data_IF_859380998955
#
_entry.id   IF_859380998955
#
_cell.length_a   1.000
_cell.length_b   1.000
_cell.length_c   1.000
_cell.angle_alpha   90.00
_cell.angle_beta   90.00
_cell.angle_gamma   90.00
#
_symmetry.space_group_name_H-M   'P 1'
#
loop_
_entity.id
_entity.type
_entity.pdbx_description
1 polymer ?
#
# COMPACT_ATOMS: atom_id res chain seq x y z
N UNK A 1 -15.82 -4.15 4.25
CA UNK A 1 -14.80 -3.85 3.82
C UNK A 1 -13.44 -3.32 4.99
N UNK A 2 -12.61 -4.21 5.13
CA UNK A 2 -11.92 -3.73 6.54
C UNK A 2 -10.78 -3.14 6.31
N UNK A 3 -10.64 -1.47 6.92
CA UNK A 3 -9.01 -0.66 6.83
C UNK A 3 -8.39 -1.86 7.49
N UNK A 4 -8.84 -2.60 8.79
CA UNK A 4 -7.31 -3.35 9.99
C UNK A 4 -6.86 -4.39 8.68
N UNK A 5 -7.04 -4.80 7.57
CA UNK A 5 -6.92 -6.11 6.66
C UNK A 5 -6.06 -5.61 5.68
N UNK A 6 -6.02 -4.05 5.48
CA UNK A 6 -4.94 -2.90 4.96
C UNK A 6 -3.83 -2.79 5.69
N UNK A 7 -4.07 -2.68 6.86
CA UNK A 7 -3.12 -1.97 7.76
C UNK A 7 -2.45 -3.16 8.22
N UNK A 8 -2.74 -4.65 8.27
CA UNK A 8 -2.49 -5.80 8.82
C UNK A 8 -1.21 -6.37 7.24
N UNK A 9 -1.87 -6.26 6.36
CA UNK A 9 -1.35 -5.96 4.46
C UNK A 9 -0.36 -5.62 4.84
N UNK A 10 -0.10 -3.99 5.24
CA UNK A 10 0.74 -3.37 5.33
C UNK A 10 1.88 -3.38 5.83
N UNK A 11 1.95 -4.21 7.29
CA UNK A 11 2.50 -4.43 8.32
C UNK A 11 3.33 -5.47 7.55
N UNK A 12 2.83 -6.75 6.71
CA UNK A 12 3.61 -7.58 6.74
C UNK A 12 4.01 -7.50 5.48
N UNK A 13 3.47 -6.41 4.55
CA UNK A 13 4.86 -5.68 3.44
C UNK A 13 6.05 -5.63 4.01
N UNK A 14 5.98 -4.68 5.27
CA UNK A 14 7.08 -3.88 5.71
C UNK A 14 7.70 -4.67 5.92
N UNK A 15 7.50 -6.40 6.59
CA UNK A 15 8.35 -7.12 7.38
C UNK A 15 8.59 -8.50 6.40
N UNK A 16 7.97 -8.46 4.98
CA UNK A 16 8.23 -9.29 3.93
C UNK A 16 8.71 -8.58 2.89
N UNK A 17 10.41 -8.36 2.82
CA UNK A 17 10.83 -8.15 1.14
C UNK A 17 10.36 -8.53 -0.12
N UNK A 18 10.02 -10.01 0.10
CA UNK A 18 9.80 -10.18 -1.06
C UNK A 18 8.10 -10.13 -1.57
N UNK A 19 7.40 -10.10 -0.51
CA UNK A 19 6.10 -9.22 -0.63
C UNK A 19 5.91 -7.63 -1.18
N UNK A 20 6.96 -6.83 -0.27
CA UNK A 20 7.32 -5.49 -0.76
C UNK A 20 7.41 -5.20 -2.31
N UNK A 21 8.75 -6.15 -3.01
CA UNK A 21 9.22 -5.79 -4.12
C UNK A 21 7.72 -6.46 -5.07
N UNK A 22 7.16 -7.28 -4.64
CA UNK A 22 6.27 -7.86 -5.57
C UNK A 22 4.75 -6.58 -5.49
N UNK A 23 4.39 -5.82 -4.67
CA UNK A 23 3.60 -4.83 -4.70
C UNK A 23 4.22 -3.89 -5.04
N UNK A 24 6.18 -3.35 -4.95
CA UNK A 24 6.38 -2.52 -5.67
C UNK A 24 6.60 -2.43 -7.24
N UNK A 25 6.20 -3.83 -7.50
CA UNK A 25 6.19 -4.34 -9.06
C UNK A 25 4.92 -4.26 -9.58
N UNK A 26 3.79 -4.11 -9.18
CA UNK A 26 2.21 -4.44 -9.26
C UNK A 26 1.86 -3.29 -9.94
N UNK A 27 1.19 -3.35 -11.35
CA UNK A 27 0.93 -2.36 -12.18
C UNK A 27 -0.11 -1.94 -12.06
N UNK A 28 -1.07 -2.40 -11.28
CA UNK A 28 -2.20 -1.92 -10.67
C UNK A 28 -2.60 -1.97 -9.45
N UNK A 29 -3.60 -1.21 -9.09
CA UNK A 29 -4.18 -1.32 -7.36
C UNK A 29 -4.80 -2.68 -7.34
N UNK A 30 -5.33 -3.16 -8.32
CA UNK A 30 -6.37 -4.31 -8.50
C UNK A 30 -5.04 -5.14 -8.17
N UNK A 31 -3.80 -5.38 -8.24
CA UNK A 31 -2.77 -6.40 -8.26
C UNK A 31 -3.15 -6.37 -6.73
N UNK A 32 -2.46 -5.57 -6.66
CA UNK A 32 -2.35 -5.58 -4.96
C UNK A 32 -3.42 -5.77 -3.80
N UNK A 33 -4.42 -5.66 -4.80
CA UNK A 33 -6.00 -6.34 -3.64
C UNK A 33 -6.05 -7.73 -3.91
N UNK A 34 -5.73 -8.41 -4.99
CA UNK A 34 -5.33 -10.07 -5.07
C UNK A 34 -3.88 -10.46 -4.44
N UNK A 35 -2.63 -9.78 -4.58
CA UNK A 35 -2.15 -9.79 -3.48
C UNK A 35 -2.17 -10.15 -2.22
N UNK A 36 -3.45 -9.43 -1.87
CA UNK A 36 -3.12 -8.97 -0.06
C UNK A 36 -4.16 -10.38 0.06
N UNK A 37 -5.29 -10.73 -0.98
CA UNK A 37 -6.42 -11.54 -1.07
C UNK A 37 -5.89 -13.03 -0.80
N UNK A 38 -4.37 -12.96 -1.52
CA UNK A 38 -3.84 -14.09 -1.65
C UNK A 38 -2.97 -14.71 -0.46
N UNK A 39 -2.46 -13.35 0.63
CA UNK A 39 -1.64 -13.46 2.17
C UNK A 39 -2.93 -13.92 2.93
N UNK A 40 -3.97 -13.53 3.03
CA UNK A 40 -5.77 -13.79 3.70
C UNK A 40 -6.11 -12.29 3.96
N UNK A 41 -5.51 -11.31 3.34
CA UNK A 41 -6.15 -10.33 3.68
C UNK A 41 -6.89 -9.59 2.64
N UNK A 42 -8.58 -9.51 3.25
CA UNK A 42 -9.51 -8.77 1.97
C UNK A 42 -9.85 -7.43 1.96
N UNK A 43 -9.35 -6.89 1.05
CA UNK A 43 -9.42 -5.55 0.95
C UNK A 43 -10.23 -4.75 -0.28
N UNK A 44 -11.06 -3.55 -0.12
CA UNK A 44 -11.19 -3.23 -1.66
C UNK A 44 -10.20 -2.42 -2.16
N UNK A 45 -10.31 -2.18 -3.55
CA UNK A 45 -9.77 -0.88 -4.17
C UNK A 45 -9.83 0.29 -3.80
N UNK A 46 -11.14 0.42 -3.48
CA UNK A 46 -11.38 1.88 -2.91
C UNK A 46 -11.18 1.91 -1.53
N UNK A 47 -11.20 0.65 -0.37
CA UNK A 47 -10.49 0.68 0.87
C UNK A 47 -8.63 1.61 0.38
N UNK A 48 -8.09 0.64 -0.31
CA UNK A 48 -6.66 1.17 -0.84
C UNK A 48 -6.90 2.53 -1.13
N UNK A 49 -6.99 2.97 -2.16
CA UNK A 49 -7.63 4.28 -2.61
C UNK A 49 -7.55 5.37 -1.67
N UNK A 50 -8.79 5.03 -0.82
CA UNK A 50 -8.97 6.17 0.37
C UNK A 50 -7.48 5.83 1.62
N UNK A 51 -6.87 5.00 2.01
CA UNK A 51 -6.22 5.14 3.10
C UNK A 51 -4.86 5.43 1.70
N UNK A 52 -4.49 5.43 0.86
CA UNK A 52 -3.57 6.39 0.33
C UNK A 52 -3.88 7.69 0.12
N UNK A 53 -4.87 8.26 -0.27
CA UNK A 53 -5.46 9.65 -0.22
C UNK A 53 -5.41 10.46 0.93
N UNK A 54 -5.93 9.35 2.32
CA UNK A 54 -5.71 10.16 3.58
C UNK A 54 -4.53 10.08 3.72
N UNK A 55 -3.41 9.26 3.18
CA UNK A 55 -2.06 9.36 3.92
C UNK A 55 -1.82 10.15 3.16
N UNK A 56 -1.65 10.82 1.93
CA UNK A 56 -1.22 11.62 1.09
C UNK A 56 -1.36 12.98 1.42
N UNK A 57 -2.85 13.67 2.04
CA UNK A 57 -3.08 14.75 2.67
C UNK A 57 -2.54 14.82 4.26
N UNK A 58 -1.87 13.75 4.63
CA UNK A 58 -1.15 14.64 5.61
C UNK A 58 0.33 14.50 5.28
N UNK A 59 0.92 13.92 4.12
CA UNK A 59 2.29 13.85 3.47
C UNK A 59 2.24 15.02 3.10
N UNK A 60 2.55 16.73 3.68
CA UNK A 60 2.04 17.94 2.75
C UNK A 60 3.52 18.28 2.05
N UNK A 61 3.33 18.32 0.79
CA UNK A 61 3.75 19.28 -0.14
C UNK A 61 5.55 18.67 -0.49
N UNK A 62 6.07 18.52 0.28
CA UNK A 62 7.43 18.89 -0.48
C UNK A 62 8.01 17.30 -1.17
N UNK A 63 7.63 15.90 -0.81
CA UNK A 63 8.18 14.79 -1.44
C UNK A 63 6.98 13.57 -2.04
N UNK A 64 5.78 14.30 -2.22
CA UNK A 64 5.26 13.38 -3.55
C UNK A 64 5.88 13.34 -5.08
N UNK A 65 6.43 13.71 -5.42
CA UNK A 65 7.10 13.69 -6.72
C UNK A 65 7.82 12.38 -7.13
N UNK A 66 8.10 11.67 -5.96
CA UNK A 66 9.30 10.57 -6.15
C UNK A 66 8.31 8.83 -6.61
N UNK A 67 7.12 9.17 -6.47
CA UNK A 67 6.63 7.97 -6.43
C UNK A 67 6.10 7.34 -8.03
N UNK A 68 6.87 6.99 -8.66
CA UNK A 68 6.58 6.38 -9.71
C UNK A 68 6.10 5.03 -10.48
N UNK A 69 5.89 4.14 -8.92
CA UNK A 69 5.04 3.22 -9.10
C UNK A 69 4.05 3.37 -7.85
N UNK A 70 2.91 2.65 -7.95
CA UNK A 70 1.32 2.05 -7.26
C UNK A 70 2.45 0.93 -6.05
N UNK A 71 3.27 0.53 -5.64
CA UNK A 71 3.79 0.10 -4.50
C UNK A 71 4.84 0.95 -3.92
N UNK A 72 5.35 1.95 -4.87
CA UNK A 72 6.34 2.96 -4.19
C UNK A 72 5.13 3.72 -3.06
N UNK A 73 4.07 4.47 -3.82
CA UNK A 73 3.14 5.10 -3.34
C UNK A 73 2.41 4.22 -2.02
N UNK A 74 2.29 2.98 -2.02
CA UNK A 74 1.73 2.02 -0.90
C UNK A 74 2.97 1.90 0.07
N UNK A 75 4.21 1.55 -0.54
CA UNK A 75 5.72 1.81 0.32
C UNK A 75 5.71 3.35 1.14
N UNK A 76 5.35 4.39 0.87
CA UNK A 76 5.59 5.64 1.57
C UNK A 76 4.57 5.55 2.46
N UNK A 77 3.03 5.46 1.61
CA UNK A 77 1.99 5.26 2.82
C UNK A 77 1.95 4.66 4.00
N UNK A 78 2.93 3.29 3.70
CA UNK A 78 2.51 2.20 4.85
C UNK A 78 4.14 2.15 5.48
N UNK A 79 5.25 2.28 5.03
CA UNK A 79 6.78 1.94 5.32
C UNK A 79 7.21 3.50 5.80
N UNK A 80 6.31 4.50 6.17
CA UNK A 80 7.32 5.33 7.07
C UNK A 80 6.25 5.70 8.54
N UNK A 81 7.36 4.42 9.48
CA UNK A 81 7.77 4.62 10.73
C UNK A 81 9.21 4.34 11.29
N UNK A 82 9.94 5.29 11.39
CA UNK A 82 11.24 5.25 11.90
C UNK A 82 10.89 6.49 12.68
#
# INVERSE_FOLDING_TARGET
MSESALTAFSSLVQSDSQLREQVRQAPSPQHVVDLASSQGHTFTQATLMKMQADKIKHLHDDHLNGATSWGEALLLCFGAHG
#
